data_IF_807526636258
#
_entry.id   IF_807526636258
#
_cell.length_a   1.000
_cell.length_b   1.000
_cell.length_c   1.000
_cell.angle_alpha   90.00
_cell.angle_beta   90.00
_cell.angle_gamma   90.00
#
_symmetry.space_group_name_H-M   'P 1'
#
loop_
_entity.id
_entity.type
_entity.pdbx_description
1 polymer ?
#
# COMPACT_ATOMS: atom_id res chain seq x y z
N UNK A 1 -29.17 7.59 -11.89
CA UNK A 1 -28.39 6.41 -12.26
C UNK A 1 -27.25 6.36 -11.82
N UNK A 2 -26.43 5.35 -11.09
CA UNK A 2 -25.19 5.23 -10.79
C UNK A 2 -24.59 5.15 -12.01
N UNK A 3 -22.95 5.23 -12.73
CA UNK A 3 -22.77 5.50 -13.38
C UNK A 3 -21.42 3.97 -13.22
N UNK A 4 -21.08 3.16 -14.19
CA UNK A 4 -20.23 2.04 -13.95
C UNK A 4 -18.62 2.90 -13.90
N UNK A 5 -17.78 2.15 -12.96
CA UNK A 5 -16.63 2.29 -13.01
C UNK A 5 -15.72 1.93 -13.42
N UNK A 6 -14.56 1.75 -14.02
CA UNK A 6 -13.72 1.39 -14.68
C UNK A 6 -12.14 1.17 -14.76
N UNK A 7 -11.22 0.63 -14.88
CA UNK A 7 -9.90 0.67 -14.46
C UNK A 7 -9.65 0.47 -16.52
N UNK A 8 -9.02 1.51 -16.55
CA UNK A 8 -8.07 2.18 -17.96
C UNK A 8 -6.97 0.94 -17.77
N UNK A 9 -6.05 1.97 -16.85
CA UNK A 9 -4.91 1.60 -16.65
C UNK A 9 -3.67 1.08 -15.32
N UNK A 10 -2.94 0.59 -15.12
CA UNK A 10 -2.47 0.59 -13.82
C UNK A 10 -0.90 0.11 -13.94
N UNK A 11 0.04 1.11 -13.19
CA UNK A 11 0.95 1.63 -13.44
C UNK A 11 2.34 2.05 -11.80
N UNK A 12 3.47 1.16 -11.73
CA UNK A 12 3.94 0.90 -10.85
C UNK A 12 5.63 1.75 -10.83
N UNK A 13 6.00 2.44 -10.16
CA UNK A 13 7.46 2.29 -10.13
C UNK A 13 8.06 0.97 -9.43
N UNK A 14 9.41 0.69 -10.12
CA UNK A 14 10.05 -0.86 -8.93
C UNK A 14 9.95 -0.31 -7.32
N UNK A 15 9.82 -1.10 -6.45
CA UNK A 15 9.97 -0.90 -4.91
C UNK A 15 11.70 -0.76 -4.74
N UNK A 16 11.67 0.63 -4.48
CA UNK A 16 13.30 1.01 -4.02
C UNK A 16 13.36 0.19 -2.20
N UNK A 17 14.68 0.45 -2.33
CA UNK A 17 15.18 -0.07 -1.09
C UNK A 17 14.98 1.57 0.05
N UNK A 18 14.03 1.37 1.31
CA UNK A 18 13.95 2.72 1.99
C UNK A 18 14.74 3.08 3.01
N UNK A 19 15.94 3.29 2.51
CA UNK A 19 17.36 3.62 3.30
C UNK A 19 18.15 4.55 2.30
N UNK A 20 19.09 5.23 2.94
CA UNK A 20 19.73 6.31 2.22
C UNK A 20 20.32 5.68 1.73
N UNK A 21 21.00 4.34 1.58
CA UNK A 21 21.88 3.35 0.48
C UNK A 21 20.56 3.06 -0.54
N UNK A 22 19.70 3.22 -0.71
CA UNK A 22 18.87 2.64 -2.15
C UNK A 22 18.76 3.23 -2.78
N UNK A 23 18.52 3.03 -4.04
CA UNK A 23 18.44 3.51 -5.39
C UNK A 23 17.75 4.66 -5.50
N UNK A 24 16.46 5.00 -5.33
CA UNK A 24 15.99 5.61 -5.22
C UNK A 24 15.78 6.65 -4.16
N UNK A 25 16.47 6.85 -3.09
CA UNK A 25 16.54 7.80 -2.35
C UNK A 25 17.58 9.20 -2.84
N UNK A 26 17.67 9.26 -4.21
CA UNK A 26 17.88 10.46 -4.85
C UNK A 26 16.78 11.27 -5.51
N UNK A 27 15.58 10.04 -6.14
CA UNK A 27 14.44 10.77 -6.60
C UNK A 27 13.16 11.08 -5.92
N UNK A 28 13.25 12.32 -5.92
CA UNK A 28 11.92 13.32 -5.10
C UNK A 28 11.17 12.08 -5.18
N UNK A 29 10.01 11.82 -4.30
CA UNK A 29 8.46 11.31 -4.12
C UNK A 29 8.03 12.21 -5.17
N UNK A 30 7.85 13.59 -5.53
CA UNK A 30 7.00 13.93 -6.41
C UNK A 30 7.86 13.37 -8.58
N UNK A 31 8.48 13.43 -8.08
CA UNK A 31 9.51 12.70 -9.42
C UNK A 31 8.89 11.25 -10.07
N UNK A 32 8.59 10.52 -8.61
CA UNK A 32 7.80 9.09 -8.64
C UNK A 32 6.25 9.42 -9.62
N UNK A 33 5.44 10.24 -9.11
CA UNK A 33 4.24 10.32 -8.94
C UNK A 33 4.41 10.58 -10.15
N UNK A 34 4.94 11.86 -10.93
CA UNK A 34 5.26 12.73 -12.53
C UNK A 34 5.66 11.55 -13.47
N UNK A 35 6.53 11.03 -13.37
CA UNK A 35 6.84 9.54 -14.23
C UNK A 35 6.20 8.79 -14.52
N UNK A 36 5.17 8.21 -13.28
CA UNK A 36 4.19 7.76 -13.44
C UNK A 36 2.51 8.28 -14.27
N UNK A 37 2.42 9.14 -14.28
CA UNK A 37 1.60 10.08 -14.98
C UNK A 37 1.92 10.36 -16.37
N UNK A 38 3.03 10.51 -16.58
CA UNK A 38 3.79 10.39 -18.21
C UNK A 38 3.10 9.21 -18.68
N UNK A 39 3.94 7.89 -18.23
CA UNK A 39 3.51 7.14 -18.69
C UNK A 39 2.18 6.57 -18.75
N UNK A 40 1.32 7.06 -18.04
CA UNK A 40 -0.26 6.86 -18.41
C UNK A 40 -0.30 7.51 -19.43
N UNK A 41 -0.37 8.72 -19.82
CA UNK A 41 -0.34 9.25 -21.13
C UNK A 41 0.55 9.19 -22.09
N UNK A 42 1.66 8.48 -22.09
CA UNK A 42 2.12 8.36 -23.13
C UNK A 42 1.27 6.50 -23.53
N UNK A 43 0.54 5.95 -22.22
CA UNK A 43 0.29 4.42 -22.79
C UNK A 43 -1.34 4.43 -23.73
N UNK A 44 -1.97 5.57 -23.05
CA UNK A 44 -3.07 5.92 -23.23
C UNK A 44 -3.65 7.08 -23.70
N UNK A 45 -2.76 7.93 -24.32
CA UNK A 45 -3.03 9.26 -25.02
C UNK A 45 -2.63 10.31 -24.43
N UNK A 46 -2.31 11.59 -24.72
CA UNK A 46 -2.02 12.86 -24.04
C UNK A 46 -3.12 13.42 -23.53
N UNK A 47 -4.74 12.75 -24.18
CA UNK A 47 -5.54 13.70 -23.72
C UNK A 47 -5.95 13.43 -22.39
N UNK A 48 -5.64 12.24 -22.00
CA UNK A 48 -5.83 12.35 -20.18
C UNK A 48 -5.30 12.96 -19.44
N UNK A 49 -3.70 14.17 -19.80
CA UNK A 49 -3.93 15.46 -18.97
C UNK A 49 -4.98 16.48 -19.09
N UNK A 50 -5.72 16.05 -20.49
CA UNK A 50 -6.97 17.43 -20.37
C UNK A 50 -7.98 16.98 -19.80
N UNK A 51 -8.61 15.52 -19.54
CA UNK A 51 -9.91 15.32 -19.15
C UNK A 51 -9.97 14.86 -18.36
N UNK A 52 -8.97 14.36 -17.11
CA UNK A 52 -8.44 14.23 -15.78
C UNK A 52 -9.63 15.06 -14.83
N UNK A 53 -10.40 15.27 -13.87
CA UNK A 53 -11.08 15.79 -13.71
C UNK A 53 -10.47 15.66 -12.20
N UNK A 54 -9.90 14.68 -11.21
CA UNK A 54 -9.23 14.97 -9.92
C UNK A 54 -8.36 14.12 -9.90
N UNK A 55 -6.82 13.79 -9.13
CA UNK A 55 -5.90 13.09 -8.36
C UNK A 55 -5.95 12.77 -7.19
N UNK A 56 -6.37 11.64 -6.98
CA UNK A 56 -6.36 11.04 -6.03
C UNK A 56 -5.43 10.24 -5.23
N UNK A 57 -4.23 10.95 -3.84
CA UNK A 57 -3.47 10.43 -3.83
C UNK A 57 -2.80 9.96 -2.76
N UNK A 58 -3.29 8.34 -2.04
CA UNK A 58 -2.33 8.01 -0.99
C UNK A 58 -0.97 8.32 -0.39
N UNK A 59 -0.72 9.20 0.55
CA UNK A 59 0.57 9.26 1.17
C UNK A 59 0.32 9.33 3.23
N UNK A 60 1.21 8.19 3.55
CA UNK A 60 1.10 7.69 5.13
C UNK A 60 1.67 9.12 5.29
N UNK A 61 2.51 9.69 5.67
CA UNK A 61 3.71 10.99 5.80
C UNK A 61 3.56 11.83 5.31
N UNK A 62 2.57 12.99 5.38
CA UNK A 62 2.29 14.06 4.31
C UNK A 62 3.22 15.42 5.21
N UNK A 63 4.61 15.46 5.35
CA UNK A 63 5.36 15.99 5.07
C UNK A 63 7.04 16.09 4.76
N UNK A 64 7.76 17.36 5.03
CA UNK A 64 8.50 17.64 4.23
C UNK A 64 8.33 16.92 2.56
N UNK A 65 9.13 16.57 1.84
CA UNK A 65 9.27 16.46 0.35
C UNK A 65 7.53 15.85 -0.25
N UNK A 66 6.76 15.20 0.89
CA UNK A 66 5.27 14.65 0.51
C UNK A 66 3.99 15.42 1.00
N UNK A 67 4.82 16.21 1.33
CA UNK A 67 3.83 17.59 2.36
C UNK A 67 3.23 18.44 1.06
N UNK A 68 2.12 19.76 2.06
CA UNK A 68 1.51 20.29 0.43
C UNK A 68 0.67 19.79 -0.49
N UNK A 69 -0.17 18.83 -0.28
CA UNK A 69 -0.84 18.20 -1.19
C UNK A 69 -0.16 17.61 -2.15
N UNK A 70 0.76 16.80 -1.95
CA UNK A 70 2.00 16.18 -3.33
C UNK A 70 0.86 16.08 -4.43
N UNK A 71 -0.46 15.54 -4.49
CA UNK A 71 -1.40 14.95 -5.28
C UNK A 71 -1.35 16.26 -6.34
N UNK A 72 -2.06 17.66 -5.98
CA UNK A 72 -1.69 18.68 -6.59
C UNK A 72 -0.85 19.36 -7.36
N UNK A 73 0.10 18.98 -6.32
CA UNK A 73 1.66 19.30 -6.88
C UNK A 73 2.07 19.16 -7.79
N UNK A 74 1.71 17.30 -8.33
CA UNK A 74 2.20 16.25 -8.65
C UNK A 74 1.48 16.49 -10.38
N UNK A 75 0.25 16.96 -9.95
CA UNK A 75 -0.71 16.92 -11.14
C UNK A 75 -0.18 17.90 -12.35
N UNK A 76 0.33 19.33 -11.67
CA UNK A 76 1.25 20.36 -12.51
C UNK A 76 2.22 20.36 -13.03
N UNK A 77 3.05 19.77 -11.75
CA UNK A 77 4.63 18.94 -12.61
C UNK A 77 4.34 17.87 -13.76
N UNK A 78 3.42 17.53 -13.70
CA UNK A 78 3.19 16.37 -15.09
C UNK A 78 2.14 17.14 -16.10
N UNK A 79 2.15 18.67 -16.05
CA UNK A 79 1.00 19.12 -17.34
C UNK A 79 -0.11 19.00 -17.19
N UNK A 80 -0.76 18.43 -16.72
CA UNK A 80 -1.96 18.07 -16.13
C UNK A 80 -2.79 19.56 -16.43
N UNK A 81 -3.94 19.65 -16.75
CA UNK A 81 -4.69 21.19 -17.28
C UNK A 81 -4.85 21.93 -15.81
N UNK A 82 -4.72 22.93 -15.18
CA UNK A 82 -4.57 23.59 -14.28
C UNK A 82 -6.18 23.02 -13.81
N UNK A 83 -6.91 23.08 -13.93
CA UNK A 83 -8.42 22.44 -13.72
C UNK A 83 -8.46 21.11 -13.04
N UNK A 84 -7.68 20.43 -13.11
CA UNK A 84 -7.82 19.25 -12.33
C UNK A 84 -7.17 19.53 -11.06
N UNK A 85 -7.93 18.40 -10.16
CA UNK A 85 -8.10 18.87 -8.79
C UNK A 85 -6.95 17.80 -8.24
N UNK A 86 -6.76 17.90 -7.13
CA UNK A 86 -6.05 16.80 -6.60
C UNK A 86 -6.61 16.94 -4.66
N UNK A 87 -6.08 15.93 -4.43
CA UNK A 87 -6.70 15.66 -2.97
C UNK A 87 -5.32 14.19 -2.33
N UNK A 88 -4.93 14.58 -1.31
CA UNK A 88 -4.29 13.91 -0.72
C UNK A 88 -4.74 13.05 0.65
N UNK A 89 -4.66 11.61 0.85
CA UNK A 89 -5.41 11.19 1.92
C UNK A 89 -4.49 10.52 2.47
N UNK A 90 -4.53 9.83 3.72
CA UNK A 90 -4.11 8.67 4.81
C UNK A 90 -4.83 8.00 5.47
N UNK A 91 -4.50 6.92 4.96
CA UNK A 91 -5.38 5.62 5.71
C UNK A 91 -4.40 4.56 5.61
N UNK A 92 -3.49 4.99 6.29
CA UNK A 92 -1.67 4.33 6.26
C UNK A 92 -1.68 3.45 5.61
N UNK A 93 -1.26 2.15 5.57
CA UNK A 93 -1.33 1.51 4.71
C UNK A 93 -1.98 1.01 3.38
N UNK A 94 -3.17 1.40 3.96
CA UNK A 94 -4.23 1.17 2.75
C UNK A 94 -4.61 2.21 2.27
N UNK A 95 -3.58 3.43 2.42
CA UNK A 95 -3.91 5.04 1.25
C UNK A 95 -4.20 4.46 0.41
N UNK A 96 -3.30 3.92 -1.03
CA UNK A 96 -2.88 3.86 -2.48
C UNK A 96 -4.53 2.95 -2.31
N UNK A 97 -4.80 2.44 -1.95
CA UNK A 97 -6.28 1.16 -2.08
C UNK A 97 -7.42 1.93 -1.94
N UNK A 98 -7.20 2.81 -0.79
CA UNK A 98 -8.79 3.90 -0.33
C UNK A 98 -8.84 5.07 -1.64
N UNK A 99 -7.30 5.60 -1.99
CA UNK A 99 -7.53 6.71 -3.25
C UNK A 99 -8.65 5.80 -3.98
N UNK A 100 -7.71 4.82 -4.83
CA UNK A 100 -8.56 4.22 -5.90
C UNK A 100 -10.08 4.08 -5.49
N UNK A 101 -10.45 3.76 -4.24
CA UNK A 101 -11.96 3.19 -4.03
C UNK A 101 -12.56 4.33 -3.76
N UNK A 102 -11.60 5.34 -2.89
CA UNK A 102 -12.77 7.57 -3.68
C UNK A 102 -12.86 7.41 -4.76
N UNK A 103 -11.74 6.95 -6.33
CA UNK A 103 -11.94 7.43 -7.54
C UNK A 103 -13.03 6.94 -8.15
N UNK A 104 -13.00 5.92 -7.72
CA UNK A 104 -14.21 4.66 -8.12
C UNK A 104 -15.96 5.09 -7.82
N UNK A 105 -15.54 5.84 -6.43
CA UNK A 105 -17.17 6.03 -5.67
C UNK A 105 -17.30 7.22 -6.30
N UNK A 106 -16.25 8.40 -6.68
CA UNK A 106 -16.65 9.72 -7.61
C UNK A 106 -16.74 9.39 -9.40
N UNK A 107 -16.40 8.66 -9.51
CA UNK A 107 -17.09 8.20 -11.08
C UNK A 107 -18.51 7.38 -10.98
N UNK A 108 -18.77 6.25 -9.95
CA UNK A 108 -19.89 5.50 -10.09
C UNK A 108 -20.88 7.18 -9.61
N UNK A 109 -20.95 8.16 -8.34
CA UNK A 109 -21.76 9.04 -7.95
C UNK A 109 -22.18 9.59 -9.19
N UNK A 110 -21.40 9.61 -10.53
CA UNK A 110 -21.51 11.13 -11.83
C UNK A 110 -20.94 11.99 -11.33
N UNK A 111 -20.41 12.58 -10.16
CA UNK A 111 -19.35 13.84 -10.43
C UNK A 111 -18.22 14.07 -10.79
N UNK A 112 -17.22 13.15 -11.25
CA UNK A 112 -16.37 13.06 -11.95
C UNK A 112 -16.23 11.56 -13.15
N UNK A 113 -15.62 11.94 -14.05
CA UNK A 113 -15.81 11.30 -15.33
C UNK A 113 -14.72 10.42 -15.59
N UNK A 114 -12.96 10.86 -15.35
CA UNK A 114 -11.76 10.40 -15.10
C UNK A 114 -11.08 10.77 -13.79
N UNK A 115 -10.95 10.02 -13.13
CA UNK A 115 -9.93 9.97 -12.19
C UNK A 115 -8.70 9.57 -12.08
N UNK A 116 -7.55 10.07 -11.91
CA UNK A 116 -6.39 9.02 -11.82
C UNK A 116 -6.15 8.48 -10.08
N UNK A 117 -5.84 7.82 -9.71
CA UNK A 117 -5.97 7.33 -7.89
C UNK A 117 -4.59 6.53 -7.92
N UNK A 118 -4.23 5.99 -6.96
CA UNK A 118 -3.04 5.45 -6.47
C UNK A 118 -2.48 5.86 -5.09
N UNK A 119 -0.84 5.97 -4.76
CA UNK A 119 -0.08 6.54 -3.63
C UNK A 119 1.23 6.54 -4.04
N UNK A 120 1.84 7.60 -3.22
CA UNK A 120 3.16 7.61 -3.28
C UNK A 120 4.20 7.20 -1.82
N UNK A 121 5.23 6.63 -1.48
CA UNK A 121 6.06 6.77 -0.35
C UNK A 121 7.44 6.62 -0.43
N UNK A 122 7.74 8.07 -0.15
CA UNK A 122 9.40 7.39 0.05
C UNK A 122 10.54 7.87 1.18
N UNK A 123 10.52 6.53 2.10
CA UNK A 123 10.53 6.07 3.06
C UNK A 123 12.14 6.20 3.68
N UNK A 124 12.71 5.92 2.76
CA UNK A 124 14.13 6.51 2.85
C UNK A 124 14.39 7.78 3.02
N UNK A 125 13.30 8.82 2.46
CA UNK A 125 13.62 10.50 2.81
C UNK A 125 13.02 10.90 3.66
N UNK A 126 12.02 10.38 3.93
CA UNK A 126 10.69 10.89 5.15
C UNK A 126 10.36 9.44 6.00
N UNK A 127 10.90 9.26 7.24
CA UNK A 127 10.92 8.56 8.36
C UNK A 127 9.59 8.36 8.33
N UNK A 128 9.23 7.11 8.99
CA UNK A 128 8.21 6.42 9.66
C UNK A 128 7.64 7.83 10.86
N UNK A 129 6.42 8.21 10.90
CA UNK A 129 5.91 8.70 11.97
C UNK A 129 6.47 10.16 12.10
N UNK A 130 7.50 10.92 11.17
CA UNK A 130 7.79 11.86 10.98
C UNK A 130 6.23 13.30 11.09
N UNK A 131 5.19 12.67 10.84
CA UNK A 131 4.21 13.62 10.78
C UNK A 131 3.42 13.56 12.54
N UNK A 132 3.94 12.46 13.28
CA UNK A 132 3.83 12.75 14.84
C UNK A 132 2.31 12.09 15.26
N UNK A 133 1.33 12.91 15.80
CA UNK A 133 0.28 12.53 16.10
C UNK A 133 -0.56 12.32 17.30
N UNK A 134 -1.34 12.52 17.90
CA UNK A 134 -1.72 12.36 19.28
C UNK A 134 -1.53 10.67 20.00
N UNK A 135 -2.04 9.56 18.28
CA UNK A 135 -1.81 8.22 18.72
C UNK A 135 -0.44 7.82 18.97
N UNK A 136 0.03 8.18 19.45
CA UNK A 136 1.44 7.69 19.18
C UNK A 136 2.50 8.21 20.08
N UNK A 137 2.38 9.68 20.08
CA UNK A 137 2.84 10.84 20.98
C UNK A 137 2.17 11.31 22.16
N UNK A 138 0.89 11.22 22.58
CA UNK A 138 0.21 11.55 23.47
C UNK A 138 -0.08 10.33 24.23
N UNK A 139 0.73 10.55 25.21
CA UNK A 139 0.35 9.10 26.42
C UNK A 139 -0.74 8.63 26.57
N UNK A 140 -1.94 9.96 26.98
CA UNK A 140 -2.82 9.77 27.63
C UNK A 140 -4.01 9.29 26.62
N UNK A 141 -3.49 9.71 25.75
CA UNK A 141 -4.11 9.10 24.06
C UNK A 141 -4.31 7.81 23.66
N UNK A 142 -2.73 7.37 23.73
CA UNK A 142 -1.98 6.53 23.78
C UNK A 142 -2.73 5.35 24.34
N UNK A 143 -2.47 5.34 26.03
CA UNK A 143 -3.03 4.44 26.89
C UNK A 143 -4.72 4.68 26.63
N UNK A 144 -5.52 5.63 26.31
CA UNK A 144 -6.95 5.39 26.14
C UNK A 144 -7.27 4.59 25.31
N UNK A 145 -6.66 4.67 24.07
CA UNK A 145 -6.77 3.69 22.70
C UNK A 145 -6.34 2.47 22.71
N UNK A 146 -5.32 1.87 24.25
CA UNK A 146 -4.49 0.67 24.38
C UNK A 146 -3.60 0.95 22.47
N UNK A 147 -3.09 1.57 22.57
CA UNK A 147 -1.79 1.69 21.27
C UNK A 147 -1.04 0.99 21.81
N UNK A 148 -0.44 -0.30 20.38
CA UNK A 148 0.86 -0.85 20.46
C UNK A 148 1.53 -0.56 19.36
N UNK A 149 3.03 -0.59 19.35
CA UNK A 149 3.54 -0.70 17.93
C UNK A 149 2.85 -2.05 16.65
N UNK A 150 2.76 -2.06 15.78
CA UNK A 150 2.26 -2.44 14.68
C UNK A 150 2.70 -4.05 14.72
N UNK A 151 4.00 -4.35 14.76
CA UNK A 151 4.66 -5.94 15.14
C UNK A 151 4.26 -6.45 16.46
N UNK A 152 3.94 -5.30 17.62
CA UNK A 152 3.31 -6.31 18.56
C UNK A 152 1.94 -6.84 18.59
N UNK A 153 1.16 -6.03 17.79
CA UNK A 153 -0.28 -6.74 17.22
C UNK A 153 -0.29 -8.08 16.19
N UNK A 154 0.86 -7.85 15.45
CA UNK A 154 1.44 -8.88 14.65
C UNK A 154 1.89 -10.18 15.51
N UNK A 155 2.42 -9.97 16.14
CA UNK A 155 3.48 -11.35 17.22
C UNK A 155 2.02 -11.42 18.16
N UNK A 156 1.03 -10.70 18.67
CA UNK A 156 -0.73 -11.38 19.02
C UNK A 156 -1.12 -11.73 18.64
N UNK A 157 -1.04 -11.67 16.73
CA UNK A 157 -2.26 -12.16 15.98
C UNK A 157 -1.72 -14.05 16.01
N UNK A 158 -0.12 -13.87 15.51
CA UNK A 158 0.44 -15.07 15.52
C UNK A 158 0.36 -16.09 16.84
N UNK A 159 0.30 -15.50 17.75
CA UNK A 159 0.33 -16.07 19.33
C UNK A 159 -1.46 -16.60 19.40
N UNK A 160 -1.89 -15.51 19.19
CA UNK A 160 -3.58 -16.02 19.31
C UNK A 160 -3.94 -17.27 18.34
N UNK A 161 -3.78 -17.29 17.30
CA UNK A 161 -3.58 -17.84 16.16
C UNK A 161 -2.99 -19.81 15.78
N UNK A 162 -1.81 -19.60 16.96
CA UNK A 162 -1.06 -20.62 17.66
C UNK A 162 0.20 -20.63 15.99
N UNK A 163 0.43 -19.43 15.39
CA UNK A 163 1.36 -20.07 14.42
C UNK A 163 3.18 -19.68 14.84
N UNK A 164 3.26 -20.73 14.34
CA UNK A 164 4.87 -20.47 14.97
C UNK A 164 5.79 -20.09 14.19
N UNK A 165 7.30 -19.45 14.58
CA UNK A 165 8.24 -19.14 13.51
C UNK A 165 8.43 -19.92 12.13
N UNK A 166 7.97 -20.68 12.44
CA UNK A 166 8.41 -22.13 11.47
C UNK A 166 7.45 -21.00 10.30
N UNK A 167 5.80 -21.33 10.74
CA UNK A 167 4.81 -21.29 9.86
C UNK A 167 5.36 -19.71 9.12
N UNK A 168 5.35 -18.64 9.88
CA UNK A 168 5.38 -17.65 9.50
C UNK A 168 6.82 -17.28 8.90
N UNK A 169 7.96 -17.87 8.83
CA UNK A 169 9.38 -17.83 7.91
C UNK A 169 8.82 -18.38 6.30
N UNK A 170 8.01 -19.29 6.71
CA UNK A 170 7.69 -20.37 5.65
C UNK A 170 6.65 -19.53 4.28
N UNK A 171 5.79 -18.79 4.92
CA UNK A 171 5.13 -18.00 4.06
C UNK A 171 5.74 -17.00 3.73
N UNK A 172 6.68 -16.24 4.45
CA UNK A 172 7.69 -15.30 3.61
C UNK A 172 8.88 -15.89 2.35
N UNK A 173 8.86 -16.85 2.54
CA UNK A 173 9.72 -17.64 1.65
C UNK A 173 9.14 -18.19 0.52
N UNK A 174 7.64 -18.21 0.71
CA UNK A 174 6.85 -18.88 -0.71
C UNK A 174 6.92 -17.60 -1.27
N UNK A 175 6.14 -16.34 -0.67
CA UNK A 175 5.99 -15.39 -1.24
C UNK A 175 7.19 -14.26 -2.02
N UNK A 176 8.40 -14.70 -1.14
CA UNK A 176 9.86 -14.35 -1.63
C UNK A 176 9.99 -15.52 -3.16
N UNK A 177 9.70 -16.46 -3.12
CA UNK A 177 10.26 -17.56 -4.49
C UNK A 177 8.94 -17.28 -5.47
N UNK A 178 7.47 -16.80 -4.98
CA UNK A 178 6.80 -16.43 -6.08
C UNK A 178 7.10 -15.25 -6.91
N UNK A 179 7.45 -14.28 -5.79
CA UNK A 179 7.77 -12.79 -6.47
C UNK A 179 9.09 -13.14 -7.65
N UNK A 180 10.27 -13.84 -7.15
CA UNK A 180 11.05 -14.05 -7.98
C UNK A 180 10.68 -14.65 -9.49
N UNK A 181 10.10 -15.83 -9.10
CA UNK A 181 9.29 -16.18 -10.31
C UNK A 181 8.25 -15.39 -11.20
N UNK A 182 7.50 -14.95 -10.71
CA UNK A 182 6.59 -13.73 -11.63
C UNK A 182 7.85 -12.79 -12.07
N UNK A 183 8.80 -12.04 -11.62
CA UNK A 183 9.45 -11.07 -11.80
C UNK A 183 10.55 -11.59 -13.08
N UNK A 184 10.88 -12.92 -12.82
CA UNK A 184 12.00 -13.18 -13.78
C UNK A 184 11.05 -13.84 -15.02
N UNK A 185 9.35 -14.51 -14.77
CA UNK A 185 9.02 -14.85 -16.28
C UNK A 185 8.44 -12.98 -16.63
N UNK A 186 9.03 -12.57 -16.74
CA UNK A 186 7.80 -11.23 -17.04
C UNK A 186 6.36 -10.25 -16.67
N UNK A 187 5.72 -11.12 -16.12
CA UNK A 187 4.72 -11.00 -15.57
C UNK A 187 4.52 -9.19 -14.94
N UNK A 188 5.67 -8.76 -14.50
CA UNK A 188 5.75 -7.77 -14.09
C UNK A 188 5.94 -6.41 -15.48
N UNK A 189 6.43 -6.50 -16.30
CA UNK A 189 7.20 -5.42 -17.24
C UNK A 189 5.87 -4.89 -18.12
N UNK A 190 4.43 -5.45 -17.72
CA UNK A 190 3.46 -3.92 -18.63
C UNK A 190 3.50 -3.06 -17.45
N UNK A 191 3.93 -3.33 -15.86
CA UNK A 191 2.84 -2.83 -15.04
C UNK A 191 4.20 -1.52 -14.17
N UNK A 192 5.36 -1.86 -14.47
CA UNK A 192 6.61 -1.50 -13.14
C UNK A 192 7.37 -0.48 -14.45
N UNK A 193 7.26 0.61 -14.05
CA UNK A 193 7.60 2.05 -14.98
C UNK A 193 9.11 1.53 -14.66
N UNK A 194 10.15 1.82 -15.13
CA UNK A 194 11.46 2.18 -14.59
C UNK A 194 11.59 3.85 -14.82
N UNK A 195 12.03 3.93 -13.17
CA UNK A 195 12.47 5.34 -12.78
C UNK A 195 14.02 5.88 -13.10
N UNK A 196 13.75 7.11 -13.96
CA UNK A 196 14.77 7.47 -14.79
C UNK A 196 15.04 9.30 -13.61
N UNK A 197 16.36 9.48 -13.41
CA UNK A 197 16.85 10.95 -13.22
C UNK A 197 16.69 11.75 -14.66
N UNK A 198 17.13 13.40 -13.89
CA UNK A 198 16.23 14.26 -14.45
C UNK A 198 17.58 14.48 -15.72
N UNK A 199 18.55 13.51 -16.12
CA UNK A 199 19.15 13.29 -17.42
C UNK A 199 18.36 12.43 -18.09
N UNK A 200 17.65 11.88 -17.71
CA UNK A 200 17.27 10.59 -18.46
C UNK A 200 17.61 8.73 -18.20
N UNK A 201 18.18 8.58 -17.39
CA UNK A 201 19.07 7.94 -16.80
C UNK A 201 18.20 6.88 -16.46
N UNK A 202 18.33 5.80 -16.32
CA UNK A 202 17.45 4.60 -15.60
C UNK A 202 18.12 4.63 -14.37
N UNK A 203 17.71 5.21 -13.37
CA UNK A 203 18.04 4.85 -11.89
C UNK A 203 17.45 3.76 -11.41
N UNK A 204 16.26 2.87 -11.63
CA UNK A 204 16.11 1.20 -10.82
C UNK A 204 14.51 1.08 -12.13
N UNK A 205 14.91 -0.04 -12.58
CA UNK A 205 14.37 -1.17 -13.29
C UNK A 205 13.46 -1.96 -12.81
N UNK A 206 13.63 -2.78 -11.93
CA UNK A 206 13.75 -4.34 -11.05
C UNK A 206 13.54 -3.45 -9.95
N UNK A 207 13.15 -4.66 -8.72
CA UNK A 207 12.05 -4.42 -7.70
C UNK A 207 13.34 -4.52 -6.75
N UNK A 208 14.03 -4.08 -6.44
CA UNK A 208 15.14 -4.03 -5.30
C UNK A 208 14.71 -4.98 -4.00
N UNK A 209 13.74 -5.33 -3.92
CA UNK A 209 13.15 -5.48 -2.45
C UNK A 209 12.93 -7.50 -2.32
N UNK A 210 13.20 -8.14 -3.83
CA UNK A 210 12.90 -9.55 -3.92
C UNK A 210 13.94 -10.17 -3.50
N UNK A 211 14.04 -11.07 -2.47
CA UNK A 211 15.37 -12.01 -2.28
C UNK A 211 14.70 -13.56 -2.65
N UNK A 212 14.95 -13.95 -4.13
CA UNK A 212 14.80 -15.10 -4.87
C UNK A 212 15.45 -15.81 -3.86
N UNK A 213 16.61 -15.80 -3.33
CA UNK A 213 17.81 -16.90 -3.10
C UNK A 213 17.43 -17.12 -1.25
N UNK A 214 16.34 -16.31 -0.72
CA UNK A 214 16.17 -16.85 0.43
C UNK A 214 15.94 -18.31 1.06
N UNK A 215 16.00 -18.91 2.22
CA UNK A 215 16.40 -20.32 2.44
C UNK A 215 15.18 -20.13 4.15
N UNK A 216 14.80 -21.20 4.19
CA UNK A 216 14.45 -21.31 5.47
C UNK A 216 15.05 -20.65 6.53
N UNK A 217 16.63 -21.75 6.73
CA UNK A 217 17.46 -21.30 7.81
C UNK A 217 17.85 -19.81 8.05
N UNK A 218 17.94 -19.22 6.71
CA UNK A 218 18.42 -17.82 6.73
C UNK A 218 17.53 -17.01 7.63
N UNK A 219 16.13 -17.09 7.18
CA UNK A 219 15.05 -16.76 7.77
C UNK A 219 15.30 -16.65 9.22
N UNK A 220 15.18 -18.14 9.69
CA UNK A 220 14.98 -18.72 11.02
C UNK A 220 16.18 -18.17 11.65
N UNK A 221 17.53 -17.68 11.23
CA UNK A 221 18.63 -17.22 11.86
C UNK A 221 18.52 -15.38 12.49
N UNK A 222 17.07 -14.71 11.78
CA UNK A 222 16.69 -13.50 12.11
C UNK A 222 16.25 -13.21 13.84
N UNK A 223 16.48 -12.45 14.30
CA UNK A 223 16.01 -12.17 15.34
C UNK A 223 15.15 -11.45 15.11
N UNK A 224 14.02 -11.93 16.64
CA UNK A 224 12.43 -10.82 16.50
C UNK A 224 12.65 -9.48 16.32
N UNK A 225 11.89 -8.63 15.76
CA UNK A 225 12.14 -7.67 15.83
C UNK A 225 11.74 -6.25 16.65
N UNK A 226 10.48 -6.74 17.10
CA UNK A 226 9.49 -6.49 18.46
C UNK A 226 9.68 -6.60 19.62
N UNK A 227 10.22 -7.82 19.88
CA UNK A 227 10.97 -8.47 21.16
C UNK A 227 10.59 -7.55 22.60
N UNK A 228 12.33 -6.52 22.10
CA UNK A 228 12.78 -5.41 22.85
C UNK A 228 11.61 -4.32 23.34
N UNK A 229 10.90 -3.83 22.09
CA UNK A 229 9.95 -3.03 22.39
C UNK A 229 8.56 -3.58 23.15
N UNK A 230 8.58 -4.76 22.64
CA UNK A 230 7.51 -5.45 23.50
C UNK A 230 7.68 -5.50 25.44
N UNK A 231 9.04 -6.06 25.31
CA UNK A 231 8.93 -6.24 26.60
C UNK A 231 10.01 -5.53 27.57
N UNK A 232 10.44 -4.61 26.81
CA UNK A 232 11.33 -3.61 27.35
C UNK A 232 10.60 -2.20 27.41
N UNK A 233 9.94 -2.12 26.45
CA UNK A 233 9.28 -1.16 25.43
C UNK A 233 7.57 -0.92 27.01
N UNK A 234 7.31 -2.02 27.53
CA UNK A 234 6.04 -2.00 27.75
C UNK A 234 4.99 -2.62 27.43
N UNK A 235 4.96 -3.00 25.60
CA UNK A 235 3.87 -2.44 25.19
C UNK A 235 2.98 -3.97 25.22
N UNK A 236 3.81 -5.28 25.77
CA UNK A 236 3.56 -6.77 25.80
C UNK A 236 2.28 -6.44 26.77
N UNK A 237 2.52 -5.60 27.95
CA UNK A 237 2.04 -5.39 28.95
C UNK A 237 0.63 -4.45 28.54
N UNK A 238 0.75 -3.52 27.93
CA UNK A 238 -0.39 -2.52 27.85
C UNK A 238 -1.36 -4.10 26.64
N UNK A 239 -0.86 -4.89 26.01
CA UNK A 239 -1.40 -5.41 25.18
C UNK A 239 -1.89 -6.50 25.71
N UNK A 240 -1.61 -7.06 26.60
CA UNK A 240 -2.02 -8.03 27.96
C UNK A 240 -3.44 -7.81 28.58
N UNK A 241 -3.23 -6.60 29.02
CA UNK A 241 -4.27 -5.84 29.79
C UNK A 241 -6.03 -6.29 28.93
N UNK A 242 -5.50 -5.79 27.45
CA UNK A 242 -6.57 -6.04 26.91
C UNK A 242 -7.56 -7.33 26.83
N UNK A 243 -6.07 -8.40 26.05
CA UNK A 243 -5.62 -9.85 26.02
C UNK A 243 -5.76 -10.42 27.01
N UNK A 244 -6.38 -10.45 28.27
CA UNK A 244 -5.54 -11.05 29.23
C UNK A 244 -5.75 -12.59 29.95
N UNK A 245 -6.30 -12.96 28.58
CA UNK A 245 -6.58 -14.78 28.44
C UNK A 245 -5.18 -15.53 27.49
N UNK A 246 -4.48 -14.76 26.90
CA UNK A 246 -2.81 -14.79 26.53
C UNK A 246 -2.43 -14.50 27.82
N UNK A 247 -1.38 -15.45 27.82
CA UNK A 247 0.34 -15.44 29.08
C UNK A 247 0.67 -14.64 28.50
N UNK A 248 1.82 -15.06 27.34
CA UNK A 248 2.51 -14.61 26.78
C UNK A 248 2.27 -13.58 25.23
N UNK A 249 3.09 -12.84 25.04
CA UNK A 249 3.40 -12.90 23.55
C UNK A 249 4.56 -13.44 22.81
N UNK A 250 4.45 -14.49 21.86
CA UNK A 250 5.48 -15.01 21.16
C UNK A 250 5.95 -14.44 20.05
N UNK A 251 6.98 -13.86 20.14
CA UNK A 251 7.84 -13.19 19.31
C UNK A 251 8.39 -13.71 18.01
N UNK A 252 7.35 -13.82 17.04
CA UNK A 252 8.06 -14.49 15.48
C UNK A 252 8.54 -13.91 14.46
N UNK A 253 7.88 -12.25 14.40
CA UNK A 253 8.22 -11.59 12.86
C UNK A 253 9.39 -11.17 13.19
N UNK A 254 9.99 -11.08 12.37
CA UNK A 254 11.76 -10.88 12.09
C UNK A 254 11.31 -9.54 11.00
N UNK A 255 12.41 -8.77 10.32
CA UNK A 255 12.52 -8.25 9.00
C UNK A 255 12.39 -9.07 7.93
N UNK A 256 12.31 -10.37 7.90
CA UNK A 256 12.77 -11.24 6.88
C UNK A 256 11.36 -11.34 6.13
N UNK A 257 9.90 -11.80 7.57
CA UNK A 257 8.64 -11.83 7.57
C UNK A 257 7.69 -10.78 7.74
N UNK A 258 8.13 -9.64 7.57
CA UNK A 258 7.38 -8.76 7.52
C UNK A 258 7.77 -7.70 6.37
N UNK A 259 6.86 -7.30 6.04
CA UNK A 259 6.74 -5.86 4.86
C UNK A 259 8.12 -5.07 5.14
N UNK A 260 8.81 -4.69 3.84
CA UNK A 260 9.97 -4.00 3.64
C UNK A 260 9.73 -2.21 4.09
N UNK A 261 10.67 -1.54 4.51
CA UNK A 261 10.92 -0.62 4.18
C UNK A 261 11.03 0.40 2.78
N UNK A 262 10.89 0.81 2.51
CA UNK A 262 10.87 0.97 0.71
C UNK A 262 10.38 2.31 0.39
N UNK A 263 10.73 2.86 -0.95
CA UNK A 263 10.47 3.74 -1.94
C UNK A 263 9.72 3.53 -2.83
N UNK A 264 8.70 3.86 -3.53
CA UNK A 264 7.82 3.79 -4.59
C UNK A 264 6.33 4.72 -4.77
N UNK A 265 6.15 4.60 -6.25
CA UNK A 265 5.13 5.38 -6.35
C UNK A 265 3.67 3.96 -7.13
N UNK A 266 2.86 4.16 -7.23
CA UNK A 266 1.48 3.44 -8.34
C UNK A 266 0.57 3.94 -8.10
N UNK A 267 -0.35 4.11 -9.65
CA UNK A 267 -1.14 5.05 -9.93
C UNK A 267 -2.26 4.06 -11.23
N UNK A 268 -3.39 4.55 -10.76
CA UNK A 268 -4.62 3.86 -11.89
C UNK A 268 -5.26 4.99 -12.46
N UNK A 269 -5.67 4.45 -13.95
CA UNK A 269 -6.65 5.53 -14.47
C UNK A 269 -8.41 4.53 -14.16
N UNK A 270 -8.76 5.44 -13.73
CA UNK A 270 -10.31 5.25 -13.45
C UNK A 270 -11.22 5.87 -13.99
N UNK A 271 -12.67 5.64 -14.78
CA UNK A 271 -13.24 6.55 -15.55
C UNK A 271 -14.64 5.79 -15.43
N UNK A 272 -15.41 6.48 -16.39
CA UNK A 272 -16.77 5.95 -16.75
C UNK A 272 -16.53 5.69 -18.04
N UNK A 273 -17.71 4.44 -18.75
CA UNK A 273 -17.81 4.56 -20.00
C UNK A 273 -17.68 5.62 -21.14
N UNK A 274 -17.98 6.62 -21.15
CA UNK A 274 -17.84 7.97 -21.70
C UNK A 274 -16.41 8.69 -22.08
N UNK A 275 -15.48 8.58 -20.52
CA UNK A 275 -14.48 8.88 -20.61
C UNK A 275 -13.56 7.60 -21.37
N UNK A 276 -13.86 6.60 -21.40
CA UNK A 276 -12.86 5.76 -22.10
C UNK A 276 -13.62 5.63 -23.60
N UNK A 277 -14.57 6.01 -24.07
CA UNK A 277 -15.09 6.30 -25.03
C UNK A 277 -14.55 7.54 -26.14
N UNK A 278 -13.99 8.47 -25.21
CA UNK A 278 -13.59 9.88 -25.43
C UNK A 278 -12.00 9.98 -26.00
N UNK A 279 -11.40 8.86 -25.02
CA UNK A 279 -9.66 8.61 -24.68
C UNK A 279 -9.57 7.41 -26.26
N UNK A 280 -10.85 6.79 -26.70
CA UNK A 280 -10.52 5.34 -27.46
C UNK A 280 -9.85 4.03 -26.28
N UNK A 281 -10.53 4.29 -25.32
CA UNK A 281 -9.62 2.89 -24.39
C UNK A 281 -11.03 2.35 -24.02
N UNK A 282 -10.31 0.68 -24.00
CA UNK A 282 -11.40 -0.36 -23.52
C UNK A 282 -11.35 -0.81 -21.98
N UNK A 283 -12.14 -0.67 -21.29
CA UNK A 283 -11.89 -1.31 -19.85
C UNK A 283 -11.14 -2.72 -19.40
N UNK A 284 -10.34 -2.65 -18.65
CA UNK A 284 -9.82 -3.58 -18.24
C UNK A 284 -10.20 -4.65 -17.27
N UNK A 285 -10.68 -3.83 -16.72
CA UNK A 285 -11.55 -4.24 -15.56
C UNK A 285 -12.67 -3.39 -14.98
N UNK A 286 -13.88 -3.62 -14.19
CA UNK A 286 -14.83 -3.01 -13.24
C UNK A 286 -14.31 -2.88 -11.93
N UNK A 287 -15.42 -2.02 -11.05
CA UNK A 287 -15.37 -1.84 -9.90
C UNK A 287 -16.39 -2.52 -9.49
N UNK A 288 -16.78 -3.78 -8.78
CA UNK A 288 -17.98 -4.62 -8.00
C UNK A 288 -18.31 -3.74 -7.19
N UNK A 289 -17.57 -3.96 -5.93
CA UNK A 289 -17.75 -3.70 -4.80
C UNK A 289 -16.87 -2.53 -3.95
N UNK A 290 -16.71 -1.89 -2.91
CA UNK A 290 -15.61 -1.63 -1.96
C UNK A 290 -16.20 -2.12 -0.72
N UNK A 291 -15.26 -2.01 0.51
CA UNK A 291 -15.43 -1.96 1.82
C UNK A 291 -14.49 -1.52 2.56
N UNK A 292 -15.06 -0.52 3.94
CA UNK A 292 -14.26 -0.39 5.18
C UNK A 292 -14.47 -1.13 6.36
N UNK A 293 -13.32 -1.22 7.14
CA UNK A 293 -13.54 -2.25 8.00
C UNK A 293 -12.48 -1.57 9.06
N UNK A 294 -13.07 -0.72 10.48
CA UNK A 294 -11.83 -0.62 11.43
C UNK A 294 -11.59 -2.12 12.51
N UNK A 295 -10.97 -2.28 13.17
CA UNK A 295 -10.05 -2.92 13.76
C UNK A 295 -9.87 -2.56 15.19
N UNK A 296 -9.86 -3.48 16.12
CA UNK A 296 -9.46 -3.03 17.83
C UNK A 296 -7.96 -2.49 17.50
N UNK A 297 -7.69 -1.64 18.06
CA UNK A 297 -6.55 -0.75 17.68
C UNK A 297 -5.25 -1.37 18.94
N UNK A 298 -5.64 -2.07 19.01
CA UNK A 298 -4.19 -3.07 20.05
C UNK A 298 -3.64 -4.28 19.34
N UNK A 299 -4.74 -5.05 18.79
CA UNK A 299 -4.49 -6.28 17.90
C UNK A 299 -4.58 -5.16 16.13
N UNK A 300 -4.73 -4.76 15.54
CA UNK A 300 -5.00 -3.59 14.94
C UNK A 300 -5.04 -4.26 13.13
N UNK A 301 -4.86 -5.76 13.26
CA UNK A 301 -3.92 -5.61 11.54
C UNK A 301 -5.33 -7.09 10.88
N UNK A 302 -6.09 -7.29 12.10
CA UNK A 302 -7.38 -7.96 12.09
C UNK A 302 -8.21 -7.81 10.83
N UNK A 303 -8.37 -6.42 9.97
CA UNK A 303 -9.08 -5.46 9.29
C UNK A 303 -9.57 -6.03 7.97
N UNK A 304 -8.31 -6.97 7.66
CA UNK A 304 -8.77 -7.78 6.01
C UNK A 304 -9.99 -8.33 5.73
N UNK A 305 -10.20 -9.81 6.97
CA UNK A 305 -11.50 -10.44 6.55
C UNK A 305 -12.51 -9.61 6.78
N UNK A 306 -12.90 -8.91 7.75
CA UNK A 306 -14.44 -8.12 8.38
C UNK A 306 -14.42 -7.07 6.64
N UNK A 307 -13.46 -6.85 6.24
CA UNK A 307 -13.79 -5.40 5.10
C UNK A 307 -13.92 -6.93 4.03
N UNK A 308 -13.35 -7.76 3.55
CA UNK A 308 -13.38 -8.80 2.51
C UNK A 308 -15.20 -9.65 2.82
N UNK A 309 -15.46 -9.91 3.38
CA UNK A 309 -17.08 -10.33 3.74
C UNK A 309 -17.94 -9.17 3.67
N UNK A 310 -17.62 -8.01 3.52
CA UNK A 310 -18.76 -6.85 3.93
C UNK A 310 -18.37 -6.18 2.18
N UNK A 311 -17.24 -6.58 1.92
CA UNK A 311 -17.22 -5.99 0.28
C UNK A 311 -18.02 -7.23 -0.76
N UNK A 312 -17.88 -8.63 -0.23
CA UNK A 312 -18.45 -9.93 -0.97
C UNK A 312 -20.53 -9.37 -1.09
N UNK A 313 -20.82 -8.95 0.32
CA UNK A 313 -21.83 -9.28 1.02
C UNK A 313 -22.91 -7.84 0.02
N UNK A 314 -21.91 -7.13 -0.23
CA UNK A 314 -22.42 -5.81 -0.99
C UNK A 314 -22.62 -6.23 -2.47
N UNK A 315 -21.66 -7.02 -3.00
CA UNK A 315 -21.40 -7.76 -4.20
C UNK A 315 -22.19 -8.68 -4.44
N UNK A 316 -23.35 -9.48 -3.78
CA UNK A 316 -23.72 -10.69 -3.58
C UNK A 316 -23.15 -11.84 -3.64
N UNK A 317 -21.66 -11.58 -3.44
CA UNK A 317 -20.68 -12.92 -3.70
C UNK A 317 -20.19 -13.73 -1.93
N UNK A 318 -19.77 -14.88 -2.57
CA UNK A 318 -19.22 -16.09 -1.35
C UNK A 318 -17.86 -15.66 -1.85
N UNK A 319 -16.91 -16.25 -1.21
CA UNK A 319 -15.61 -16.75 -0.72
C UNK A 319 -15.25 -17.79 -2.28
N UNK A 320 -15.88 -18.39 -2.33
CA UNK A 320 -15.86 -19.48 -3.71
C UNK A 320 -15.99 -18.84 -4.90
N UNK A 321 -16.70 -17.19 -5.22
CA UNK A 321 -16.57 -16.97 -6.13
C UNK A 321 -15.40 -15.89 -6.87
N UNK A 322 -14.47 -16.20 -5.94
CA UNK A 322 -13.66 -15.36 -6.11
C UNK A 322 -11.67 -16.00 -6.22
N UNK A 323 -11.76 -15.88 -7.47
CA UNK A 323 -10.68 -16.72 -8.36
C UNK A 323 -9.23 -16.42 -7.58
N UNK A 324 -9.07 -15.10 -7.27
CA UNK A 324 -8.16 -14.59 -6.90
C UNK A 324 -7.52 -13.60 -5.81
N UNK A 325 -7.15 -13.74 -4.73
CA UNK A 325 -6.87 -12.67 -3.52
C UNK A 325 -5.53 -12.31 -3.35
N UNK A 326 -5.89 -10.91 -3.46
CA UNK A 326 -4.42 -10.27 -3.09
C UNK A 326 -4.88 -9.33 -1.24
N UNK A 327 -3.82 -9.83 -0.84
CA UNK A 327 -3.72 -9.15 0.72
C UNK A 327 -2.50 -8.39 0.96
N UNK A 328 -2.58 -7.48 1.50
CA UNK A 328 -1.31 -6.65 1.68
C UNK A 328 -0.58 -7.59 3.11
N UNK A 329 0.85 -7.97 2.89
CA UNK A 329 2.11 -8.86 3.65
C UNK A 329 2.39 -7.67 4.48
N UNK A 330 2.07 -7.03 5.73
CA UNK A 330 2.20 -5.92 6.41
C UNK A 330 2.99 -7.31 7.22
N UNK A 331 2.73 -8.21 7.75
CA UNK A 331 3.48 -9.16 7.98
C UNK A 331 2.82 -10.35 7.86
N UNK A 332 3.58 -12.01 8.27
CA UNK A 332 2.94 -12.93 7.63
C UNK A 332 1.71 -13.44 8.36
N UNK A 333 1.96 -13.21 9.54
CA UNK A 333 0.84 -13.59 10.42
C UNK A 333 -0.57 -13.17 10.10
N UNK A 334 -0.97 -11.98 9.12
CA UNK A 334 -1.98 -11.29 8.84
C UNK A 334 -2.54 -11.69 7.52
N UNK A 335 -1.44 -11.94 6.59
CA UNK A 335 -1.89 -13.09 5.45
C UNK A 335 -2.61 -14.67 5.89
N UNK A 336 -2.00 -15.07 6.80
CA UNK A 336 -1.92 -16.44 7.04
C UNK A 336 -3.12 -16.65 8.14
N UNK A 337 -3.83 -15.64 8.64
CA UNK A 337 -5.23 -15.35 9.47
C UNK A 337 -6.45 -15.38 8.49
#
# INVERSE_FOLDING_TARGET
MSTEAFIYDAVRTPRGKGKKDGSLHTIKPIDLVVGLMDALAERNGQGIKQLADDVVLGCVTPVGDQGADIAKTAALAAGLADTVAGVQINRFCASGLEAVNMAAMKVRSGFEDLVIAGGVESMSRIPMASDGGAWAMDPATSLATGFVPQGIGADLIATIEGFSRTDIDSFALQSQKRAAAAQASGHFDKSVVPVKDINGLTVLAKDEFIRGNATLEGLGALQPSFMMMGEMGGFNAVALQKYHWVESINHVHTAGNSSGIVDGAALMLIGNEAAGKKLGLKPRARFVATALSGADPTIMLTGPAPAAYKALEKAGLTVADIDLWEINEAFAAVALR
#
